data_IF_273778048280
#
_entry.id   IF_273778048280
#
_cell.length_a   1.000
_cell.length_b   1.000
_cell.length_c   1.000
_cell.angle_alpha   90.00
_cell.angle_beta   90.00
_cell.angle_gamma   90.00
#
_symmetry.space_group_name_H-M   'P 1'
#
loop_
_entity.id
_entity.type
_entity.pdbx_description
1 polymer ?
#
# COMPACT_ATOMS: atom_id res chain seq x y z
N UNK A 1 -58.11 -63.20 14.29
CA UNK A 1 -57.78 -64.02 13.20
C UNK A 1 -56.53 -63.30 12.03
N UNK A 2 -55.91 -64.78 12.05
CA UNK A 2 -55.42 -64.26 10.03
C UNK A 2 -54.84 -63.23 9.82
N UNK A 3 -53.22 -62.85 9.20
CA UNK A 3 -52.22 -63.87 8.56
C UNK A 3 -51.44 -63.60 8.84
N UNK A 4 -50.05 -64.12 8.73
CA UNK A 4 -49.00 -63.99 8.08
C UNK A 4 -48.52 -63.74 6.26
N UNK A 5 -46.93 -62.77 6.25
CA UNK A 5 -47.02 -63.02 4.76
C UNK A 5 -45.91 -61.42 4.92
N UNK A 6 -44.70 -61.08 5.17
CA UNK A 6 -43.65 -61.83 4.20
C UNK A 6 -43.39 -61.31 2.74
N UNK A 7 -42.85 -60.40 2.34
CA UNK A 7 -41.95 -60.69 1.39
C UNK A 7 -40.81 -59.21 0.93
N UNK A 8 -39.84 -59.79 0.84
CA UNK A 8 -38.83 -58.69 -0.36
C UNK A 8 -37.98 -57.41 0.84
N UNK A 9 -37.24 -57.66 1.34
CA UNK A 9 -35.82 -56.73 1.03
C UNK A 9 -35.14 -57.59 -0.37
N UNK A 10 -34.88 -55.88 -1.11
CA UNK A 10 -33.84 -56.37 -1.95
C UNK A 10 -32.98 -54.92 -1.65
N UNK A 11 -31.62 -54.87 -1.63
CA UNK A 11 -30.24 -54.22 -0.99
C UNK A 11 -29.99 -53.14 -2.63
N UNK A 12 -29.85 -52.17 -2.30
CA UNK A 12 -28.77 -51.21 -3.21
C UNK A 12 -28.57 -50.13 -2.30
N UNK A 13 -27.21 -50.38 -2.52
CA UNK A 13 -25.97 -50.19 -2.11
C UNK A 13 -24.71 -49.28 -2.55
N UNK A 14 -25.53 -48.05 -2.94
CA UNK A 14 -24.65 -47.12 -3.92
C UNK A 14 -25.22 -45.26 -4.00
N UNK A 15 -24.14 -45.23 -2.83
CA UNK A 15 -24.00 -43.64 -3.03
C UNK A 15 -23.07 -43.40 -3.87
N UNK A 16 -23.26 -43.17 -4.60
CA UNK A 16 -22.09 -42.08 -5.22
C UNK A 16 -20.94 -41.23 -4.83
N UNK A 17 -19.78 -41.99 -4.65
CA UNK A 17 -18.99 -41.49 -4.08
C UNK A 17 -17.69 -40.53 -5.73
N UNK A 18 -17.66 -39.44 -5.41
CA UNK A 18 -16.12 -38.83 -5.81
C UNK A 18 -15.81 -39.02 -7.14
N UNK A 19 -16.17 -38.10 -8.61
CA UNK A 19 -16.02 -38.24 -9.59
C UNK A 19 -14.82 -36.55 -9.71
N UNK A 20 -14.76 -35.90 -9.02
CA UNK A 20 -13.95 -34.47 -9.12
C UNK A 20 -12.75 -34.74 -9.34
N UNK A 21 -12.31 -35.66 -8.35
CA UNK A 21 -10.84 -35.58 -7.75
C UNK A 21 -9.82 -36.03 -9.49
N UNK A 22 -10.43 -36.69 -10.72
CA UNK A 22 -9.71 -37.44 -11.75
C UNK A 22 -9.37 -36.20 -12.90
N UNK A 23 -9.83 -35.02 -13.13
CA UNK A 23 -9.65 -34.16 -13.85
C UNK A 23 -8.24 -33.41 -13.41
N UNK A 24 -8.37 -32.44 -12.06
CA UNK A 24 -7.00 -31.85 -11.32
C UNK A 24 -5.55 -32.90 -11.47
N UNK A 25 -5.61 -33.89 -11.16
CA UNK A 25 -3.89 -34.93 -11.55
C UNK A 25 -3.85 -34.88 -13.04
N UNK A 26 -4.43 -34.92 -14.07
CA UNK A 26 -3.86 -34.59 -15.16
C UNK A 26 -3.57 -33.61 -15.45
N UNK A 27 -3.71 -31.77 -14.80
CA UNK A 27 -3.61 -30.65 -15.01
C UNK A 27 -1.91 -30.54 -14.52
N UNK A 28 -2.34 -31.36 -13.13
CA UNK A 28 -0.66 -31.25 -12.27
C UNK A 28 -0.01 -32.25 -12.91
N UNK A 29 0.32 -32.75 -13.92
CA UNK A 29 1.23 -33.61 -14.23
C UNK A 29 1.99 -32.88 -15.74
N UNK A 30 1.11 -32.50 -16.34
CA UNK A 30 1.20 -31.82 -17.28
C UNK A 30 2.18 -30.30 -16.33
N UNK A 31 1.52 -29.99 -15.87
CA UNK A 31 2.58 -28.44 -15.18
C UNK A 31 3.83 -28.43 -14.75
N UNK A 32 4.00 -30.01 -13.93
CA UNK A 32 4.95 -30.68 -13.50
C UNK A 32 6.20 -30.63 -14.48
N UNK A 33 5.35 -31.29 -15.60
CA UNK A 33 6.43 -31.62 -17.08
C UNK A 33 6.92 -30.83 -17.53
N UNK A 34 6.49 -29.14 -17.34
CA UNK A 34 6.89 -28.03 -18.29
C UNK A 34 8.37 -27.11 -17.43
N UNK A 35 7.64 -27.35 -15.97
CA UNK A 35 8.56 -26.68 -14.87
C UNK A 35 9.84 -27.76 -15.14
N UNK A 36 10.14 -28.77 -14.93
CA UNK A 36 11.22 -29.94 -15.40
C UNK A 36 11.63 -29.50 -16.02
N UNK A 37 11.24 -29.79 -18.19
CA UNK A 37 11.99 -29.11 -18.84
C UNK A 37 12.69 -27.49 -18.78
N UNK A 38 12.06 -26.16 -17.86
CA UNK A 38 12.40 -25.29 -17.99
C UNK A 38 13.82 -25.00 -17.04
N UNK A 39 13.66 -26.11 -15.91
CA UNK A 39 14.39 -25.93 -14.95
C UNK A 39 16.16 -26.91 -15.65
N UNK A 40 16.03 -28.38 -16.64
CA UNK A 40 16.90 -28.93 -17.38
C UNK A 40 17.13 -28.15 -18.43
N UNK A 41 16.97 -27.03 -18.68
CA UNK A 41 16.93 -26.25 -20.21
C UNK A 41 18.11 -25.13 -19.72
N UNK A 42 17.55 -24.23 -18.26
CA UNK A 42 18.06 -23.43 -17.57
C UNK A 42 19.79 -23.83 -17.42
N UNK A 43 19.80 -25.43 -16.92
CA UNK A 43 20.99 -25.77 -16.43
C UNK A 43 22.04 -25.73 -17.49
N UNK A 44 21.45 -26.25 -18.66
CA UNK A 44 22.03 -26.63 -20.13
C UNK A 44 22.38 -25.33 -20.23
N UNK A 45 22.11 -23.83 -19.93
CA UNK A 45 22.37 -22.71 -20.84
C UNK A 45 23.22 -22.48 -20.05
N UNK A 46 23.52 -22.35 -18.78
CA UNK A 46 24.66 -21.84 -18.24
C UNK A 46 25.87 -22.65 -18.04
N UNK A 47 26.06 -23.37 -18.73
CA UNK A 47 27.13 -24.55 -19.08
C UNK A 47 27.95 -24.43 -20.13
N UNK A 48 27.85 -23.17 -20.34
CA UNK A 48 29.09 -22.71 -21.66
C UNK A 48 30.24 -22.49 -21.32
N UNK A 49 31.31 -22.88 -21.85
CA UNK A 49 32.79 -23.05 -22.19
C UNK A 49 33.32 -21.70 -21.66
N UNK A 50 34.15 -21.16 -20.41
CA UNK A 50 34.58 -20.01 -20.57
C UNK A 50 36.08 -19.59 -21.58
N UNK A 51 35.80 -18.56 -22.08
CA UNK A 51 37.05 -17.91 -23.15
C UNK A 51 38.28 -17.70 -22.07
N UNK A 52 39.56 -18.60 -22.97
CA UNK A 52 40.91 -18.14 -23.12
C UNK A 52 41.42 -16.84 -22.84
N UNK A 53 42.31 -16.79 -21.79
CA UNK A 53 42.95 -15.36 -21.90
C UNK A 53 44.24 -15.35 -22.34
N UNK A 54 44.54 -14.49 -23.42
CA UNK A 54 45.53 -14.00 -24.23
C UNK A 54 46.72 -13.16 -22.97
N UNK A 55 47.93 -13.50 -23.14
CA UNK A 55 49.08 -12.66 -22.29
C UNK A 55 49.26 -11.46 -22.85
N UNK A 56 49.73 -10.61 -21.59
CA UNK A 56 50.46 -9.42 -22.56
C UNK A 56 51.25 -9.51 -22.52
N UNK A 57 51.97 -8.93 -23.60
CA UNK A 57 53.49 -8.27 -23.78
C UNK A 57 53.84 -7.02 -23.57
N UNK A 58 54.83 -6.16 -23.21
CA UNK A 58 54.67 -5.22 -22.79
C UNK A 58 56.20 -4.20 -23.47
N UNK A 59 55.97 -3.00 -23.98
CA UNK A 59 56.77 -2.04 -24.49
C UNK A 59 56.94 -0.63 -24.02
N UNK A 60 57.72 -0.30 -23.22
CA UNK A 60 58.28 1.27 -22.87
C UNK A 60 57.83 2.49 -23.85
N UNK A 61 57.74 3.85 -23.08
CA UNK A 61 58.22 4.47 -23.44
C UNK A 61 57.52 5.63 -24.64
N UNK A 62 57.09 7.08 -24.85
CA UNK A 62 57.96 7.85 -23.88
C UNK A 62 57.30 9.43 -23.63
N UNK A 63 57.47 10.49 -23.00
CA UNK A 63 58.15 12.01 -22.79
C UNK A 63 56.67 12.45 -22.67
N UNK A 64 56.66 13.49 -21.89
CA UNK A 64 55.83 14.92 -21.86
C UNK A 64 56.43 16.08 -22.86
N UNK A 65 55.93 17.17 -23.28
CA UNK A 65 55.61 17.95 -22.07
C UNK A 65 54.30 19.35 -22.19
N UNK A 66 53.59 19.77 -21.06
CA UNK A 66 52.96 20.80 -21.64
C UNK A 66 53.64 22.55 -21.68
N UNK A 67 53.16 23.79 -21.44
CA UNK A 67 52.19 24.62 -21.41
C UNK A 67 51.33 25.14 -22.06
N UNK A 68 50.69 26.10 -21.89
CA UNK A 68 50.31 27.19 -22.33
C UNK A 68 49.12 27.65 -23.40
N UNK A 69 48.12 28.58 -23.54
CA UNK A 69 47.81 29.93 -22.52
C UNK A 69 46.78 30.91 -23.27
N UNK A 70 45.38 31.60 -22.53
CA UNK A 70 44.83 32.42 -22.56
C UNK A 70 43.66 33.03 -23.43
N UNK A 71 42.32 32.98 -23.05
CA UNK A 71 41.93 34.23 -24.05
C UNK A 71 40.79 34.23 -25.19
N UNK A 72 40.04 34.85 -24.91
CA UNK A 72 39.15 36.10 -24.44
C UNK A 72 37.72 36.06 -25.18
N UNK A 73 36.89 37.72 -24.40
CA UNK A 73 35.92 38.18 -24.58
C UNK A 73 35.53 38.18 -25.73
N UNK A 74 34.01 38.22 -25.86
CA UNK A 74 32.65 38.69 -25.72
C UNK A 74 31.41 38.39 -26.11
N UNK A 75 30.11 38.92 -26.63
CA UNK A 75 29.44 40.16 -25.84
C UNK A 75 27.96 39.74 -26.09
N UNK A 76 27.30 40.31 -24.89
CA UNK A 76 26.00 40.61 -25.24
C UNK A 76 25.18 41.94 -26.54
N UNK A 77 24.22 42.76 -26.45
CA UNK A 77 22.88 42.71 -25.42
C UNK A 77 21.93 42.89 -26.66
N UNK A 78 20.36 43.17 -25.92
CA UNK A 78 19.22 44.03 -25.77
C UNK A 78 18.01 43.25 -26.13
N UNK A 79 16.38 43.76 -25.64
CA UNK A 79 15.10 43.65 -26.16
C UNK A 79 14.69 45.55 -26.58
N UNK A 80 13.57 45.14 -26.11
CA UNK A 80 12.03 44.48 -25.71
C UNK A 80 10.72 44.64 -26.57
N UNK A 81 9.56 44.35 -26.39
CA UNK A 81 8.45 45.15 -25.99
C UNK A 81 7.45 44.35 -24.99
N UNK A 82 6.77 45.10 -24.38
CA UNK A 82 4.86 44.71 -24.04
C UNK A 82 4.04 44.55 -25.05
N UNK A 83 2.80 43.84 -24.17
CA UNK A 83 1.15 44.36 -24.40
C UNK A 83 0.27 43.87 -23.27
N UNK A 84 -0.74 44.49 -23.16
CA UNK A 84 -1.63 44.12 -22.69
C UNK A 84 -3.14 44.15 -23.48
N UNK A 85 -4.21 43.32 -23.11
CA UNK A 85 -4.93 43.18 -23.50
C UNK A 85 -6.02 42.66 -22.13
N UNK A 86 -7.02 43.30 -22.15
CA UNK A 86 -8.38 43.75 -21.09
C UNK A 86 -9.87 43.28 -21.94
N UNK A 87 -10.86 42.38 -21.85
CA UNK A 87 -12.29 42.14 -21.98
C UNK A 87 -12.81 40.83 -21.18
N UNK A 88 -13.64 40.49 -20.88
CA UNK A 88 -15.35 41.55 -20.59
C UNK A 88 -16.65 40.69 -21.31
N UNK A 89 -17.21 39.76 -20.64
CA UNK A 89 -18.20 39.60 -20.83
C UNK A 89 -18.24 37.85 -21.60
N UNK A 90 -18.83 37.00 -21.04
CA UNK A 90 -20.42 36.64 -21.28
C UNK A 90 -20.27 34.91 -21.06
N UNK A 91 -21.29 34.40 -19.84
CA UNK A 91 -21.96 33.43 -20.32
C UNK A 91 -23.35 33.94 -21.01
N UNK A 92 -23.68 32.82 -21.80
CA UNK A 92 -23.75 31.65 -20.96
C UNK A 92 -23.77 29.87 -22.07
N UNK A 93 -23.57 29.00 -21.26
CA UNK A 93 -23.74 27.90 -22.25
C UNK A 93 -23.55 26.37 -21.01
N UNK A 94 -24.58 25.87 -20.57
CA UNK A 94 -25.08 24.46 -20.01
C UNK A 94 -24.31 23.59 -21.05
N UNK A 95 -23.33 22.82 -21.02
CA UNK A 95 -22.51 21.71 -21.29
C UNK A 95 -21.96 21.08 -20.36
N UNK A 96 -22.27 19.89 -20.35
CA UNK A 96 -21.51 18.99 -19.43
C UNK A 96 -20.03 18.61 -19.29
N UNK A 97 -19.21 19.51 -19.37
CA UNK A 97 -17.67 19.28 -19.23
C UNK A 97 -17.41 18.87 -17.58
N UNK A 98 -17.23 17.40 -17.77
CA UNK A 98 -16.75 16.73 -16.43
C UNK A 98 -15.30 16.98 -16.13
N UNK A 99 -14.74 18.09 -16.24
CA UNK A 99 -13.45 18.68 -15.50
C UNK A 99 -13.10 17.65 -14.44
N UNK A 100 -12.29 16.71 -14.48
CA UNK A 100 -11.71 15.99 -13.74
C UNK A 100 -10.86 17.32 -12.31
N UNK A 101 -11.34 16.68 -11.56
CA UNK A 101 -11.25 17.88 -10.21
C UNK A 101 -9.80 17.41 -10.00
N UNK A 102 -8.71 18.62 -9.95
CA UNK A 102 -7.21 18.31 -9.44
C UNK A 102 -7.33 18.07 -8.46
N UNK A 103 -6.46 17.02 -8.74
CA UNK A 103 -5.46 16.41 -6.74
C UNK A 103 -6.26 14.98 -6.77
N UNK A 104 -6.21 14.61 -5.45
CA UNK A 104 -6.31 13.21 -4.90
C UNK A 104 -7.76 12.99 -4.23
N UNK A 105 -8.11 12.02 -4.13
CA UNK A 105 -9.55 12.28 -2.87
C UNK A 105 -9.31 13.11 -1.43
N UNK A 106 -8.45 12.71 -1.15
CA UNK A 106 -7.85 14.05 0.32
C UNK A 106 -7.83 15.18 -0.14
N UNK A 107 -6.88 15.52 -0.89
CA UNK A 107 -7.04 16.66 -1.53
C UNK A 107 -8.33 17.53 -1.83
N UNK A 108 -8.99 16.84 -2.55
CA UNK A 108 -10.21 17.03 -2.59
C UNK A 108 -11.02 17.43 -1.62
N UNK A 109 -10.98 17.09 -0.45
CA UNK A 109 -11.69 16.33 0.42
C UNK A 109 -11.43 17.70 1.54
N UNK A 110 -9.91 17.67 1.63
CA UNK A 110 -9.71 18.94 2.72
C UNK A 110 -9.18 20.39 1.84
N UNK A 111 -10.06 20.06 0.92
CA UNK A 111 -9.06 21.85 0.50
C UNK A 111 -10.73 22.91 0.73
N UNK A 112 -12.10 21.67 1.27
CA UNK A 112 -12.94 22.46 0.83
C UNK A 112 -13.08 22.87 2.84
N UNK A 113 -13.86 24.26 3.56
CA UNK A 113 -13.78 24.44 4.56
C UNK A 113 -14.48 23.70 4.99
N UNK A 114 -13.95 22.96 6.21
CA UNK A 114 -14.70 21.92 6.67
C UNK A 114 -16.01 21.61 7.57
N UNK A 115 -16.80 22.77 7.97
CA UNK A 115 -18.29 22.71 8.11
C UNK A 115 -19.29 22.24 7.20
N UNK A 116 -18.73 21.69 6.09
CA UNK A 116 -19.90 20.96 5.30
C UNK A 116 -19.47 19.76 4.75
N UNK A 117 -18.42 18.81 5.19
CA UNK A 117 -17.58 17.83 4.37
C UNK A 117 -18.77 16.59 4.72
N UNK A 118 -19.16 16.17 3.63
CA UNK A 118 -19.65 14.90 2.89
C UNK A 118 -18.27 13.73 3.24
N UNK A 119 -18.42 12.70 3.86
CA UNK A 119 -17.37 11.78 4.78
C UNK A 119 -17.24 10.86 3.86
N UNK A 120 -18.61 10.50 3.22
CA UNK A 120 -18.82 9.11 2.63
C UNK A 120 -17.91 8.86 1.50
N UNK A 121 -17.76 9.98 0.45
CA UNK A 121 -16.57 10.10 -0.89
C UNK A 121 -15.36 10.17 -0.24
N UNK A 122 -14.83 10.62 0.65
CA UNK A 122 -13.22 9.86 1.01
C UNK A 122 -13.07 8.92 1.72
N UNK A 123 -14.57 8.37 2.65
CA UNK A 123 -14.57 7.14 3.10
C UNK A 123 -13.94 5.81 2.32
N UNK A 124 -14.84 5.95 1.28
CA UNK A 124 -15.00 4.80 0.25
C UNK A 124 -13.93 5.05 -0.41
N UNK A 125 -13.15 6.12 -0.33
CA UNK A 125 -11.64 6.03 -1.28
C UNK A 125 -10.67 5.56 -0.25
N UNK A 126 -10.82 5.51 1.30
CA UNK A 126 -10.01 4.88 2.03
C UNK A 126 -10.10 5.65 3.53
N UNK A 127 -10.95 6.75 3.40
CA UNK A 127 -11.03 7.50 4.56
C UNK A 127 -9.69 8.05 5.26
N UNK A 128 -9.46 7.88 6.96
CA UNK A 128 -7.87 8.60 7.01
C UNK A 128 -6.71 7.71 6.38
N UNK A 129 -6.75 6.48 5.97
CA UNK A 129 -5.73 6.40 5.28
C UNK A 129 -5.34 6.88 4.16
N UNK A 130 -6.58 7.45 3.25
CA UNK A 130 -6.46 7.67 1.84
C UNK A 130 -5.68 9.37 2.58
N UNK A 131 -6.81 10.07 3.31
CA UNK A 131 -5.82 11.07 4.02
C UNK A 131 -4.34 11.18 4.01
N UNK A 132 -3.80 10.63 5.24
CA UNK A 132 -2.61 10.09 6.03
C UNK A 132 -1.45 9.89 4.41
N UNK A 133 -1.95 8.87 3.27
CA UNK A 133 -1.01 8.41 2.46
C UNK A 133 -0.98 9.83 1.44
N UNK A 134 -1.76 10.67 1.73
CA UNK A 134 -1.73 11.98 0.61
C UNK A 134 -0.96 13.21 1.40
N UNK A 135 -0.53 13.46 2.84
CA UNK A 135 -0.46 14.51 3.93
C UNK A 135 0.38 15.39 2.92
N UNK A 136 1.71 14.80 2.10
CA UNK A 136 2.66 15.89 1.57
C UNK A 136 1.73 16.70 0.63
N UNK A 137 0.80 16.03 -0.09
CA UNK A 137 0.12 17.46 -0.65
C UNK A 137 -1.15 18.33 -0.03
N UNK A 138 -1.31 17.65 1.29
CA UNK A 138 -2.34 18.50 2.43
C UNK A 138 -1.23 19.59 2.65
N UNK A 139 -1.81 20.79 3.14
CA UNK A 139 -1.53 21.86 4.16
C UNK A 139 -1.52 21.65 5.76
N UNK A 140 -2.74 20.74 5.82
CA UNK A 140 -2.68 20.22 7.33
C UNK A 140 -2.88 18.92 7.26
N UNK A 141 -2.73 17.80 7.63
CA UNK A 141 -3.30 16.45 7.26
C UNK A 141 -4.01 16.20 8.76
N UNK A 142 -3.66 16.34 9.74
CA UNK A 142 -3.71 16.18 11.06
C UNK A 142 -4.75 17.02 11.46
N UNK A 143 -5.13 18.31 10.99
CA UNK A 143 -6.45 18.98 10.82
C UNK A 143 -7.80 18.55 9.78
N UNK A 144 -7.38 18.39 8.98
CA UNK A 144 -8.46 17.87 7.98
C UNK A 144 -8.74 16.05 8.13
N UNK A 145 -7.72 15.17 9.24
CA UNK A 145 -8.23 14.39 9.91
C UNK A 145 -9.11 14.22 11.19
N UNK A 146 -8.82 15.16 12.12
CA UNK A 146 -9.57 15.68 12.59
C UNK A 146 -11.45 16.24 12.84
N UNK A 147 -10.92 17.10 11.37
CA UNK A 147 -12.62 17.59 10.48
C UNK A 147 -13.14 16.12 10.41
N UNK A 148 -12.56 15.28 9.55
CA UNK A 148 -12.94 13.89 8.96
C UNK A 148 -14.03 12.81 10.19
N UNK A 149 -13.04 12.83 11.02
CA UNK A 149 -13.68 12.34 12.57
C UNK A 149 -15.15 12.95 12.91
N UNK A 150 -14.62 14.27 13.28
CA UNK A 150 -15.69 15.20 13.63
C UNK A 150 -17.00 15.20 13.24
N UNK A 151 -16.77 14.86 11.69
CA UNK A 151 -18.01 14.67 10.63
C UNK A 151 -18.37 13.32 10.20
N UNK A 152 -18.31 12.57 11.66
CA UNK A 152 -18.79 11.32 11.23
C UNK A 152 -18.05 10.16 10.30
N UNK A 153 -17.00 10.49 10.39
CA UNK A 153 -15.68 9.51 9.94
C UNK A 153 -15.32 8.65 10.89
N UNK A 154 -15.26 7.27 10.76
CA UNK A 154 -14.87 6.17 11.60
C UNK A 154 -13.14 6.31 12.01
N UNK A 155 -12.63 6.18 12.92
CA UNK A 155 -11.15 6.09 13.34
C UNK A 155 -10.45 4.61 13.04
N UNK A 156 -11.51 3.72 12.98
CA UNK A 156 -11.31 2.47 13.06
C UNK A 156 -12.09 1.46 11.73
N UNK A 157 -12.07 2.47 10.10
CA UNK A 157 -12.45 1.81 8.99
C UNK A 157 -11.10 1.35 8.27
N UNK A 158 -11.47 -0.05 8.22
CA UNK A 158 -10.70 -0.58 7.29
C UNK A 158 -10.94 -0.36 5.68
N UNK A 159 -9.62 0.11 5.12
CA UNK A 159 -9.45 0.85 3.88
C UNK A 159 -10.32 -0.06 2.78
N UNK A 160 -11.65 0.07 2.05
CA UNK A 160 -12.20 -0.78 1.28
C UNK A 160 -11.40 -0.51 0.34
N UNK A 161 -10.85 0.11 -0.05
CA UNK A 161 -9.93 0.04 -1.64
C UNK A 161 -9.58 -1.27 -2.07
N UNK A 162 -9.92 -2.04 -3.01
CA UNK A 162 -9.47 -3.37 -3.77
C UNK A 162 -8.13 -3.70 -4.40
N UNK A 163 -7.24 -1.81 -4.42
CA UNK A 163 -6.04 -1.92 -4.84
C UNK A 163 -4.51 -1.90 -3.42
N UNK A 164 -5.79 -1.45 -1.73
CA UNK A 164 -4.95 -1.03 -0.82
C UNK A 164 -4.58 -2.47 -0.04
N UNK A 165 -3.89 -2.62 0.76
CA UNK A 165 -3.63 -3.41 1.92
C UNK A 165 -5.01 -3.64 2.95
N UNK A 166 -5.90 -2.90 2.77
CA UNK A 166 -7.01 -3.77 3.63
C UNK A 166 -6.65 -3.00 5.00
N UNK A 167 -6.23 -2.15 5.43
CA UNK A 167 -5.49 -1.46 6.78
C UNK A 167 -6.49 -0.78 7.69
N UNK A 168 -6.29 -1.19 8.56
CA UNK A 168 -7.30 0.00 9.81
C UNK A 168 -5.85 1.49 9.79
N UNK A 169 -6.67 2.69 9.80
CA UNK A 169 -5.28 3.51 10.41
C UNK A 169 -4.65 3.65 10.89
N UNK A 170 -4.76 2.77 12.21
CA UNK A 170 -3.64 2.42 13.11
C UNK A 170 -2.78 1.60 12.50
N UNK A 171 -2.98 0.67 11.78
CA UNK A 171 -2.09 -0.64 11.24
C UNK A 171 -1.23 0.39 10.11
N UNK A 172 -2.06 1.16 9.27
CA UNK A 172 -1.25 2.12 8.76
C UNK A 172 -0.20 2.48 8.79
N UNK A 173 -0.62 3.26 10.32
CA UNK A 173 0.39 4.41 10.94
C UNK A 173 1.62 3.51 11.57
N UNK A 174 1.11 2.44 12.00
CA UNK A 174 2.44 0.99 12.89
C UNK A 174 3.22 0.77 11.14
N UNK A 175 2.63 0.48 10.04
CA UNK A 175 3.32 0.26 8.40
C UNK A 175 4.25 1.40 8.64
N UNK A 176 3.49 2.51 8.39
CA UNK A 176 4.71 4.22 8.38
C UNK A 176 5.91 3.89 9.61
N UNK A 177 5.81 3.52 10.33
CA UNK A 177 6.57 3.23 11.74
C UNK A 177 6.82 4.87 12.48
N UNK A 178 5.53 6.06 12.66
CA UNK A 178 5.03 7.00 12.79
C UNK A 178 4.47 7.02 14.00
N UNK A 179 5.06 7.40 15.10
CA UNK A 179 4.66 7.53 16.63
C UNK A 179 3.84 8.36 16.74
N UNK A 180 3.73 9.49 16.22
CA UNK A 180 3.19 10.77 15.83
C UNK A 180 1.21 10.20 15.50
N UNK A 181 1.64 9.57 14.46
CA UNK A 181 0.39 9.42 14.09
C UNK A 181 -0.22 7.99 14.77
N UNK A 182 0.63 6.92 15.19
CA UNK A 182 -0.05 6.08 16.03
C UNK A 182 -1.14 6.67 17.45
N UNK A 183 -0.31 7.42 17.95
CA UNK A 183 -1.06 8.17 19.37
C UNK A 183 -1.99 9.23 18.55
N UNK A 184 -2.44 10.08 17.46
CA UNK A 184 -3.27 10.09 16.65
C UNK A 184 -4.59 9.65 16.81
N UNK A 185 -4.55 8.07 16.03
CA UNK A 185 -5.66 7.08 15.75
C UNK A 185 -5.29 7.12 17.34
N UNK A 186 -5.10 6.77 18.30
CA UNK A 186 -5.66 5.93 19.45
C UNK A 186 -6.37 7.13 20.27
N UNK A 187 -5.80 8.64 20.60
CA UNK A 187 -6.13 9.84 21.46
C UNK A 187 -7.69 9.90 20.43
N UNK A 188 -8.14 9.42 19.52
CA UNK A 188 -8.72 9.86 18.94
C UNK A 188 -9.97 8.14 18.69
N UNK A 189 -9.25 7.33 19.47
CA UNK A 189 -10.46 6.07 20.10
C UNK A 189 -10.30 4.69 18.92
N UNK A 190 -8.99 4.80 18.33
CA UNK A 190 -9.14 3.62 17.29
C UNK A 190 -8.69 2.67 18.79
N UNK A 191 -8.99 1.29 18.07
CA UNK A 191 -9.24 -0.13 19.04
C UNK A 191 -7.86 -0.50 18.71
N UNK A 192 -7.39 -0.74 19.69
CA UNK A 192 -5.73 -1.07 19.57
C UNK A 192 -6.03 -2.96 19.49
N UNK A 193 -7.02 -3.46 19.26
CA UNK A 193 -7.23 -4.86 18.97
C UNK A 193 -7.53 -4.89 17.50
N UNK A 194 -8.43 -3.98 16.84
CA UNK A 194 -8.87 -4.01 15.28
C UNK A 194 -8.31 -4.32 14.47
N UNK A 195 -8.90 -5.71 13.71
CA UNK A 195 -8.37 -6.55 12.95
C UNK A 195 -8.32 -6.01 11.32
N UNK A 196 -7.47 -5.57 11.09
CA UNK A 196 -6.77 -5.36 9.41
C UNK A 196 -5.69 -5.91 8.95
N UNK A 197 -5.36 -5.49 7.53
CA UNK A 197 -4.32 -6.24 6.49
C UNK A 197 -5.23 -7.14 5.96
N UNK A 198 -4.54 -8.17 4.86
CA UNK A 198 -4.69 -9.25 4.40
C UNK A 198 -5.24 -10.58 5.61
N UNK A 199 -4.61 -10.69 6.36
CA UNK A 199 -4.62 -11.46 7.55
C UNK A 199 -5.12 -11.53 8.72
N UNK A 200 -6.01 -10.31 8.61
CA UNK A 200 -6.92 -9.86 9.86
C UNK A 200 -5.98 -9.91 11.49
N UNK A 201 -4.87 -9.15 11.31
CA UNK A 201 -3.84 -9.11 12.15
C UNK A 201 -4.04 -7.92 12.98
N UNK A 202 -3.81 -8.37 14.06
CA UNK A 202 -4.17 -6.84 15.59
C UNK A 202 -2.47 -6.08 15.21
N UNK A 203 -3.12 -4.77 15.48
CA UNK A 203 -2.09 -3.39 15.92
C UNK A 203 -0.81 -4.03 16.07
N UNK A 204 -0.50 -4.85 17.80
CA UNK A 204 0.69 -4.82 18.52
C UNK A 204 1.43 -5.69 17.45
N UNK A 205 0.46 -7.04 17.27
CA UNK A 205 1.40 -8.06 16.56
C UNK A 205 1.43 -7.96 15.06
N UNK A 206 1.10 -6.77 14.81
CA UNK A 206 1.80 -6.47 13.03
C UNK A 206 2.88 -5.49 13.69
N UNK A 207 2.89 -4.43 14.53
CA UNK A 207 4.31 -3.65 14.89
C UNK A 207 5.50 -4.76 15.16
N UNK A 208 5.43 -5.80 15.78
CA UNK A 208 6.26 -7.24 16.07
C UNK A 208 6.52 -7.90 14.65
N UNK A 209 5.66 -8.20 13.82
CA UNK A 209 6.23 -8.53 12.40
C UNK A 209 6.51 -7.31 11.91
N UNK A 210 6.58 -6.30 11.67
CA UNK A 210 7.55 -4.98 11.26
C UNK A 210 8.55 -4.90 11.65
N UNK A 211 9.10 -5.35 13.09
CA UNK A 211 10.07 -5.09 13.43
C UNK A 211 11.50 -6.58 13.49
N UNK A 212 10.72 -7.42 13.46
CA UNK A 212 11.11 -8.79 13.22
C UNK A 212 11.55 -8.98 11.62
N UNK A 213 10.88 -8.29 10.84
CA UNK A 213 11.43 -8.39 9.16
C UNK A 213 12.30 -7.05 8.72
N UNK A 214 12.11 -6.12 9.41
CA UNK A 214 12.74 -4.69 8.79
C UNK A 214 13.92 -4.27 10.58
N UNK A 215 14.56 -4.93 10.36
CA UNK A 215 15.67 -4.81 11.88
C UNK A 215 16.40 -3.58 11.00
N UNK A 216 16.50 -2.59 10.05
CA UNK A 216 16.78 -1.24 9.92
C UNK A 216 15.91 -0.57 10.97
N UNK A 217 14.78 -0.47 10.97
CA UNK A 217 14.02 0.29 11.50
C UNK A 217 13.44 -0.47 12.78
N UNK A 218 13.74 1.05 13.50
CA UNK A 218 13.41 0.94 15.68
C UNK A 218 11.90 0.66 15.44
N UNK A 219 11.18 0.16 15.92
CA UNK A 219 9.60 -0.17 16.01
C UNK A 219 9.71 0.19 17.79
N UNK A 220 10.65 -0.07 18.82
CA UNK A 220 10.43 0.15 20.12
C UNK A 220 9.22 1.34 20.42
N UNK A 221 9.53 2.92 19.74
CA UNK A 221 8.38 3.72 19.96
C UNK A 221 7.00 4.00 19.47
N UNK A 222 6.63 2.86 18.48
CA UNK A 222 5.36 2.16 18.59
C UNK A 222 5.24 1.03 19.50
N UNK A 223 5.92 0.30 19.50
CA UNK A 223 5.62 -0.94 20.66
C UNK A 223 5.25 -0.09 21.84
N UNK A 224 5.91 0.73 22.09
CA UNK A 224 5.42 1.37 23.46
C UNK A 224 4.36 1.69 23.34
N UNK A 225 3.66 2.77 22.67
CA UNK A 225 2.73 3.47 22.56
C UNK A 225 1.65 2.31 22.40
N UNK A 226 1.74 1.60 21.66
CA UNK A 226 0.96 0.67 21.89
C UNK A 226 0.51 -1.01 22.99
N UNK A 227 1.52 -0.88 23.90
CA UNK A 227 1.22 -1.77 24.85
C UNK A 227 0.88 -0.96 26.24
N UNK A 228 1.38 0.59 26.10
CA UNK A 228 0.50 1.58 26.90
C UNK A 228 -1.17 1.60 26.94
N UNK A 229 -1.39 1.82 25.43
CA UNK A 229 -2.54 1.76 25.23
C UNK A 229 -3.43 -0.10 24.93
N UNK A 230 -2.65 -0.78 25.39
CA UNK A 230 -3.30 -2.16 26.05
C UNK A 230 -3.22 -2.32 27.01
N UNK A 231 -2.16 -1.71 27.84
CA UNK A 231 -2.60 -2.36 29.58
C UNK A 231 -3.33 -1.83 30.24
N UNK A 232 -3.75 -0.31 29.88
CA UNK A 232 -4.44 0.97 30.71
C UNK A 232 -6.35 -0.14 30.85
N UNK A 233 -6.64 -0.90 31.75
CA UNK A 233 -8.05 -0.47 32.32
C UNK A 233 -8.36 -1.47 33.28
N UNK A 234 -8.59 -1.50 34.65
CA UNK A 234 -8.11 -0.38 35.45
C UNK A 234 -7.21 -0.57 36.49
N UNK A 235 -6.66 -0.01 37.12
CA UNK A 235 -6.20 -0.29 38.38
C UNK A 235 -5.66 0.69 39.19
N UNK A 236 -5.99 1.79 39.15
CA UNK A 236 -5.71 2.55 40.39
C UNK A 236 -7.29 3.54 40.76
N UNK A 237 -7.93 2.76 41.81
CA UNK A 237 -9.06 3.32 42.59
C UNK A 237 -8.77 2.72 43.71
N UNK A 238 -7.47 3.38 44.69
CA UNK A 238 -7.36 3.24 45.71
C UNK A 238 -6.20 4.58 46.02
N UNK A 239 -6.71 5.32 46.94
CA UNK A 239 -5.59 6.44 47.40
C UNK A 239 -5.92 7.98 46.50
N UNK A 240 -6.67 8.44 47.68
CA UNK A 240 -6.86 8.29 49.20
C UNK A 240 -8.32 9.32 49.34
#
# INVERSE_FOLDING_TARGET
MRCLASDAIPNDTARPFRNEEFLVKKGIIAAIAVVAIVIIGAAVYWSGPSRHAVPAQATNQATNPTPDTQNGSSTTPTSPDKTQNKGSGTTPSEQAATKKPAGSPAERYCADSHDKADTKAITQAGGLVQIFQHEAALGDAYGCATAYLKHGGNVDEVDPRADSDHLTPLLFAIKRNDPKMVRFMLDHGADPNKRGGPQKIKPYGYAVFEALHNQSTNYNAVINILDSALGDHPASSNGS
#
